data_IF_385709294912
#
_entry.id   IF_385709294912
#
_cell.length_a   1.000
_cell.length_b   1.000
_cell.length_c   1.000
_cell.angle_alpha   90.00
_cell.angle_beta   90.00
_cell.angle_gamma   90.00
#
_symmetry.space_group_name_H-M   'P 1'
#
loop_
_entity.id
_entity.type
_entity.pdbx_description
1 polymer ?
#
# COMPACT_ATOMS: atom_id res chain seq x y z
N UNK A 1 -7.93 34.63 2.74
CA UNK A 1 -7.23 34.99 3.53
C UNK A 1 -5.50 35.23 2.68
N UNK A 2 -5.12 33.99 2.19
CA UNK A 2 -4.37 33.82 0.68
C UNK A 2 -4.27 34.77 0.22
N UNK A 3 -5.83 34.95 -0.77
CA UNK A 3 -5.29 35.98 -2.07
C UNK A 3 -4.74 37.12 -1.50
N UNK A 4 -5.70 37.69 -0.37
CA UNK A 4 -5.44 39.20 0.22
C UNK A 4 -4.11 38.92 0.54
N UNK A 5 -3.13 37.68 1.43
CA UNK A 5 -2.03 38.68 1.29
C UNK A 5 -0.91 38.35 0.19
N UNK A 6 -1.20 37.91 -1.17
CA UNK A 6 -0.48 37.74 -2.26
C UNK A 6 -0.64 39.22 -3.07
N UNK A 7 -1.98 40.16 -2.77
CA UNK A 7 -1.97 41.24 -3.27
C UNK A 7 -1.51 42.18 -2.54
N UNK A 8 -1.19 42.39 -1.28
CA UNK A 8 -1.08 43.05 0.01
C UNK A 8 0.84 43.12 -0.38
N UNK A 9 1.08 41.68 -0.45
CA UNK A 9 2.68 41.52 -0.44
C UNK A 9 3.26 42.26 -2.04
N UNK A 10 2.33 41.97 -3.16
CA UNK A 10 2.99 42.69 -4.37
C UNK A 10 3.07 44.00 -4.29
N UNK A 11 1.93 44.49 -3.40
CA UNK A 11 1.80 46.15 -3.21
C UNK A 11 3.05 46.61 -2.85
N UNK A 12 3.32 46.06 -1.46
CA UNK A 12 4.47 46.45 -0.47
C UNK A 12 5.90 46.44 -1.25
N UNK A 13 6.18 45.39 -2.48
CA UNK A 13 7.56 45.22 -3.14
C UNK A 13 7.10 46.38 -4.12
N UNK A 14 5.77 46.59 -4.58
CA UNK A 14 5.77 47.63 -5.82
C UNK A 14 6.66 49.40 -4.97
N UNK A 15 6.31 49.57 -3.86
CA UNK A 15 6.04 50.47 -3.72
C UNK A 15 7.43 50.76 -2.71
N UNK A 16 8.44 49.39 -2.02
CA UNK A 16 9.69 49.43 -1.83
C UNK A 16 10.89 49.65 -2.54
N UNK A 17 10.72 48.85 -3.60
CA UNK A 17 11.33 48.97 -4.46
C UNK A 17 12.16 49.92 -4.77
N UNK A 18 11.32 51.21 -5.55
CA UNK A 18 11.63 52.39 -6.19
C UNK A 18 12.48 53.42 -4.91
N UNK A 19 12.09 52.82 -3.60
CA UNK A 19 12.54 53.66 -2.47
C UNK A 19 13.83 53.12 -2.17
N UNK A 20 14.40 51.95 -2.09
CA UNK A 20 15.48 51.07 -1.89
C UNK A 20 16.63 51.18 -2.87
N UNK A 21 15.92 51.42 -4.20
CA UNK A 21 16.80 51.90 -5.62
C UNK A 21 17.79 53.10 -5.22
N UNK A 22 16.64 54.48 -4.55
CA UNK A 22 17.07 56.00 -4.16
C UNK A 22 18.38 55.77 -3.09
N UNK A 23 17.73 55.43 -2.16
CA UNK A 23 18.37 55.27 -0.84
C UNK A 23 20.10 54.87 -0.90
N UNK A 24 19.95 53.92 -1.97
CA UNK A 24 21.35 53.20 -1.60
C UNK A 24 22.06 52.77 -2.52
N UNK A 25 23.08 53.92 -2.35
CA UNK A 25 24.14 53.98 -3.69
C UNK A 25 25.02 52.77 -3.48
N UNK A 26 24.87 52.03 -4.38
CA UNK A 26 25.90 50.52 -5.20
C UNK A 26 27.32 50.75 -4.43
N UNK A 27 28.14 49.80 -3.00
CA UNK A 27 28.90 49.99 -2.97
C UNK A 27 30.11 50.36 -4.19
N UNK A 28 30.56 51.31 -4.54
CA UNK A 28 31.07 51.29 -6.21
C UNK A 28 30.90 50.77 -7.08
N UNK A 29 29.96 50.16 -7.65
CA UNK A 29 30.16 49.58 -8.50
C UNK A 29 28.39 50.00 -9.65
N UNK A 30 28.46 49.78 -10.96
CA UNK A 30 27.64 50.11 -11.88
C UNK A 30 25.91 49.25 -11.72
N UNK A 31 26.12 48.07 -11.06
CA UNK A 31 25.45 46.77 -11.24
C UNK A 31 24.81 46.34 -9.84
N UNK A 32 23.21 46.73 -9.54
CA UNK A 32 22.70 46.56 -8.37
C UNK A 32 22.57 45.58 -7.98
N UNK A 33 23.08 44.01 -8.82
CA UNK A 33 22.84 42.52 -8.51
C UNK A 33 22.92 42.20 -7.66
N UNK A 34 23.99 42.45 -6.75
CA UNK A 34 24.38 41.79 -5.37
C UNK A 34 23.43 42.34 -4.17
N UNK A 35 23.00 43.62 -4.05
CA UNK A 35 22.31 44.22 -3.41
C UNK A 35 20.46 43.66 -3.04
N UNK A 36 20.28 43.70 -4.53
CA UNK A 36 18.75 42.84 -4.53
C UNK A 36 18.79 41.30 -4.18
N UNK A 37 20.07 40.39 -4.54
CA UNK A 37 20.32 39.13 -3.98
C UNK A 37 20.05 38.71 -2.65
N UNK A 38 20.69 39.55 -1.58
CA UNK A 38 20.92 39.90 -0.38
C UNK A 38 19.61 39.83 -0.17
N UNK A 39 19.02 41.19 -0.29
CA UNK A 39 17.81 41.41 0.19
C UNK A 39 16.35 40.34 0.42
N UNK A 40 16.76 39.74 -0.96
CA UNK A 40 16.05 38.69 -1.16
C UNK A 40 16.05 37.41 -0.06
N UNK A 41 17.25 37.07 -0.33
CA UNK A 41 18.13 35.99 0.83
C UNK A 41 17.62 36.30 2.10
N UNK A 42 17.42 37.11 2.88
CA UNK A 42 17.35 38.07 3.91
C UNK A 42 15.65 37.96 4.26
N UNK A 43 15.02 37.71 3.46
CA UNK A 43 13.67 37.59 3.41
C UNK A 43 13.41 36.66 3.11
N UNK A 44 14.07 35.51 2.85
CA UNK A 44 13.42 34.11 2.60
C UNK A 44 13.94 33.32 3.75
N UNK A 45 15.46 33.92 4.61
CA UNK A 45 15.43 33.06 5.38
C UNK A 45 14.57 33.81 6.52
N UNK A 46 14.02 35.13 6.71
CA UNK A 46 13.20 35.31 7.93
C UNK A 46 11.91 34.81 7.78
N UNK A 47 11.35 34.42 6.57
CA UNK A 47 10.10 34.22 6.07
C UNK A 47 10.00 32.10 6.61
N UNK A 48 11.55 31.96 6.77
CA UNK A 48 11.23 30.11 6.92
C UNK A 48 11.53 29.76 8.47
N UNK A 49 12.28 31.20 9.32
CA UNK A 49 12.31 31.06 10.70
C UNK A 49 10.72 31.59 11.24
N UNK A 50 10.11 31.98 10.94
CA UNK A 50 8.61 32.47 11.02
C UNK A 50 8.06 31.07 10.50
N UNK A 51 8.34 30.36 9.57
CA UNK A 51 6.85 29.17 9.56
C UNK A 51 7.43 28.02 10.31
N UNK A 52 9.04 28.15 10.80
CA UNK A 52 8.91 26.85 11.61
C UNK A 52 8.99 27.11 13.00
N UNK A 53 8.57 28.85 13.72
CA UNK A 53 8.65 29.21 15.06
C UNK A 53 6.98 29.22 14.87
N UNK A 54 6.28 28.91 13.76
CA UNK A 54 4.71 28.68 14.07
C UNK A 54 4.45 27.91 14.30
N UNK A 55 5.28 26.71 13.49
CA UNK A 55 5.38 25.04 13.55
C UNK A 55 4.18 24.68 14.68
N UNK A 56 3.89 25.00 16.16
CA UNK A 56 3.73 24.11 17.14
C UNK A 56 1.60 24.85 17.18
N UNK A 57 1.87 26.00 16.46
CA UNK A 57 0.28 26.13 16.42
C UNK A 57 -0.35 25.81 15.27
N UNK A 58 0.21 25.44 14.32
CA UNK A 58 -0.40 24.50 13.25
C UNK A 58 -1.39 23.50 13.49
N UNK A 59 -2.41 23.05 13.62
CA UNK A 59 -3.15 21.97 13.60
C UNK A 59 -2.59 21.55 12.19
N UNK A 60 -2.05 19.86 12.19
CA UNK A 60 -1.71 19.21 11.16
C UNK A 60 -3.00 18.19 11.27
N UNK A 61 -3.85 18.77 9.97
CA UNK A 61 -4.75 17.81 9.98
C UNK A 61 -4.33 16.48 8.91
N UNK A 62 -4.42 15.51 9.60
CA UNK A 62 -4.08 14.15 8.77
C UNK A 62 -4.88 14.34 7.64
N UNK A 63 -4.45 14.21 6.39
CA UNK A 63 -5.03 14.63 4.86
C UNK A 63 -6.18 12.98 4.98
N UNK A 64 -7.38 13.60 4.99
CA UNK A 64 -8.31 12.20 5.48
C UNK A 64 -8.63 11.53 3.30
N UNK A 65 -7.59 11.63 2.47
CA UNK A 65 -7.52 11.10 1.72
C UNK A 65 -6.27 11.28 0.31
N UNK A 66 -5.40 11.43 1.11
CA UNK A 66 -3.49 12.12 0.26
C UNK A 66 -3.71 10.62 -0.54
N UNK A 67 -3.84 10.77 -1.81
CA UNK A 67 -3.50 9.87 -2.93
C UNK A 67 -1.87 9.55 -2.71
N UNK A 68 -1.34 11.08 -2.65
CA UNK A 68 0.14 11.06 -2.25
C UNK A 68 0.92 10.08 -0.85
N UNK A 69 0.00 10.06 -0.07
CA UNK A 69 0.95 9.25 1.08
C UNK A 69 0.68 7.65 0.95
N UNK A 70 -0.18 7.33 -0.27
CA UNK A 70 -0.59 6.22 -0.67
C UNK A 70 0.69 5.55 -1.35
N UNK A 71 0.82 6.46 -2.60
CA UNK A 71 1.90 6.70 -3.72
C UNK A 71 3.03 6.52 -2.44
N UNK A 72 3.94 7.61 -2.00
CA UNK A 72 4.64 7.44 -1.03
C UNK A 72 5.05 6.13 -0.02
N UNK A 73 3.85 5.49 0.48
CA UNK A 73 3.66 4.55 1.22
C UNK A 73 3.96 3.26 0.81
N UNK A 74 3.33 3.04 -1.22
CA UNK A 74 3.48 2.09 -1.93
C UNK A 74 5.07 2.17 -2.49
N UNK A 75 5.72 3.15 -2.80
CA UNK A 75 7.29 3.60 -3.81
C UNK A 75 8.19 3.37 -2.66
N UNK A 76 7.97 3.98 -1.18
CA UNK A 76 9.07 4.32 -0.13
C UNK A 76 8.72 3.34 1.19
N UNK A 77 7.57 2.64 1.64
CA UNK A 77 7.18 2.33 2.38
C UNK A 77 8.17 0.87 3.04
N UNK A 78 8.31 0.12 1.84
CA UNK A 78 9.19 -1.33 1.98
C UNK A 78 10.35 -1.25 1.62
N UNK A 79 11.14 -1.55 2.03
CA UNK A 79 12.80 -1.95 1.61
C UNK A 79 12.41 -3.22 0.58
N UNK A 80 12.44 -3.41 -0.37
CA UNK A 80 12.45 -4.82 -1.21
C UNK A 80 13.59 -5.42 -1.71
N UNK A 81 14.86 -5.26 -0.50
CA UNK A 81 15.94 -6.20 -0.23
C UNK A 81 15.55 -6.96 0.94
N UNK A 82 15.30 -8.43 0.71
CA UNK A 82 15.36 -9.01 2.03
C UNK A 82 16.98 -9.38 2.20
N UNK A 83 17.19 -9.25 3.63
CA UNK A 83 18.37 -9.25 4.15
C UNK A 83 18.95 -11.00 3.89
N UNK A 84 20.46 -10.87 3.61
CA UNK A 84 21.33 -12.06 3.01
C UNK A 84 20.66 -13.39 4.75
N UNK A 85 20.04 -14.34 4.11
CA UNK A 85 19.70 -15.74 4.86
C UNK A 85 18.45 -15.77 5.49
N UNK A 86 17.50 -14.43 5.10
CA UNK A 86 16.03 -14.47 5.60
C UNK A 86 15.09 -14.84 4.18
N UNK A 87 13.79 -14.89 5.09
CA UNK A 87 12.65 -15.29 4.01
C UNK A 87 11.65 -14.28 4.29
N UNK A 88 10.98 -13.60 3.78
CA UNK A 88 9.65 -12.67 3.96
C UNK A 88 8.47 -14.19 3.46
N UNK A 89 7.50 -13.77 4.31
CA UNK A 89 5.94 -14.06 4.49
C UNK A 89 5.39 -13.35 4.54
N UNK A 90 3.99 -13.59 3.86
CA UNK A 90 2.92 -12.37 3.83
C UNK A 90 1.91 -13.50 3.70
N UNK A 91 0.76 -12.91 5.15
CA UNK A 91 0.05 -13.35 5.37
C UNK A 91 -1.50 -12.71 5.15
N UNK A 92 -2.52 -13.35 4.29
CA UNK A 92 -3.39 -12.52 3.90
C UNK A 92 -4.86 -12.94 4.84
N UNK A 93 -5.27 -12.28 5.45
CA UNK A 93 -6.98 -12.74 6.27
C UNK A 93 -7.85 -12.52 4.98
N UNK A 94 -8.36 -13.83 4.55
CA UNK A 94 -9.56 -13.99 3.75
C UNK A 94 -11.07 -13.71 4.51
N UNK A 95 -10.77 -13.05 5.67
CA UNK A 95 -12.28 -12.84 6.63
C UNK A 95 -12.34 -11.30 6.94
N UNK A 96 -13.78 -11.73 7.33
CA UNK A 96 -14.11 -9.84 7.68
C UNK A 96 -14.39 -9.77 8.93
N UNK A 97 -13.30 -10.32 9.88
CA UNK A 97 -13.26 -10.53 10.95
C UNK A 97 -11.76 -11.13 11.92
N UNK A 98 -11.46 -10.09 12.43
CA UNK A 98 -9.77 -10.47 12.89
C UNK A 98 -9.36 -11.40 13.22
N UNK A 99 -7.99 -11.39 13.10
CA UNK A 99 -7.79 -12.81 13.11
C UNK A 99 -6.32 -12.73 14.13
N UNK A 100 -5.92 -13.33 15.05
CA UNK A 100 -4.69 -13.31 16.04
C UNK A 100 -3.63 -14.58 14.99
N UNK A 101 -2.68 -13.96 15.09
CA UNK A 101 -1.36 -14.92 14.77
C UNK A 101 -0.56 -14.62 15.75
N UNK A 102 -0.30 -16.10 16.17
CA UNK A 102 0.77 -16.67 16.93
C UNK A 102 1.61 -17.35 16.69
N UNK A 103 3.00 -17.18 16.95
CA UNK A 103 4.41 -17.93 16.93
C UNK A 103 5.38 -17.67 17.67
N UNK A 104 5.81 -18.68 18.41
CA UNK A 104 6.76 -18.94 19.62
C UNK A 104 8.16 -18.81 18.59
N UNK A 105 8.19 -19.43 17.52
CA UNK A 105 9.91 -19.53 17.12
C UNK A 105 10.14 -17.87 16.63
N UNK A 106 8.78 -17.49 15.58
CA UNK A 106 8.90 -16.23 15.30
C UNK A 106 8.93 -14.86 15.94
N UNK A 107 8.83 -15.02 17.34
CA UNK A 107 8.40 -14.19 18.24
C UNK A 107 7.45 -13.51 18.05
N UNK A 108 6.37 -13.67 17.41
CA UNK A 108 5.37 -12.82 16.68
C UNK A 108 3.91 -13.13 17.42
N UNK A 109 3.05 -11.67 17.95
CA UNK A 109 1.65 -11.70 18.63
C UNK A 109 0.98 -10.71 17.67
N UNK A 110 0.21 -11.12 16.74
CA UNK A 110 -0.19 -9.90 16.13
C UNK A 110 -1.43 -10.17 15.58
N UNK A 111 -2.45 -8.64 15.40
CA UNK A 111 -3.71 -8.96 14.89
C UNK A 111 -3.97 -8.43 14.04
N UNK A 112 -4.32 -9.42 12.87
CA UNK A 112 -4.66 -9.44 11.57
C UNK A 112 -5.85 -8.36 11.46
N UNK A 113 -6.18 -7.46 10.88
CA UNK A 113 -7.85 -6.72 10.89
C UNK A 113 -8.37 -7.44 9.39
N UNK A 114 -10.41 -7.04 9.31
CA UNK A 114 -10.88 -7.74 8.32
C UNK A 114 -10.03 -7.54 7.47
N UNK A 115 -10.08 -8.45 6.40
CA UNK A 115 -9.54 -8.31 4.95
C UNK A 115 -7.88 -8.09 4.94
N UNK A 116 -7.16 -7.65 5.89
CA UNK A 116 -5.76 -7.15 6.33
C UNK A 116 -4.90 -8.19 5.78
N UNK A 117 -3.39 -7.64 6.08
CA UNK A 117 -2.28 -8.00 5.43
C UNK A 117 -1.36 -8.03 6.69
N UNK A 118 -0.78 -9.12 6.97
CA UNK A 118 0.49 -9.34 7.80
C UNK A 118 1.93 -9.59 7.42
N UNK A 119 2.72 -8.69 7.45
CA UNK A 119 4.24 -9.67 6.62
C UNK A 119 5.04 -10.17 8.27
N UNK A 120 6.79 -11.07 8.14
CA UNK A 120 7.43 -10.94 8.61
C UNK A 120 8.32 -11.46 8.15
N UNK A 121 9.81 -11.05 8.42
CA UNK A 121 10.74 -11.77 7.53
C UNK A 121 11.40 -12.33 9.08
N UNK A 122 11.97 -13.24 8.14
CA UNK A 122 12.49 -14.32 9.47
C UNK A 122 13.84 -15.18 8.94
N UNK A 123 14.99 -15.19 9.90
CA UNK A 123 15.79 -16.21 9.65
C UNK A 123 16.19 -17.86 8.85
N UNK A 124 15.94 -17.99 8.10
CA UNK A 124 16.33 -19.12 8.02
C UNK A 124 17.62 -20.55 8.41
N UNK A 125 17.08 -20.94 9.36
CA UNK A 125 17.84 -21.82 10.05
C UNK A 125 18.16 -23.27 9.34
N UNK A 126 19.36 -23.47 9.04
CA UNK A 126 20.04 -24.49 8.57
C UNK A 126 19.85 -26.23 9.53
N UNK A 127 18.60 -26.16 9.37
CA UNK A 127 18.07 -27.09 10.08
C UNK A 127 17.34 -28.46 9.42
N UNK A 128 17.49 -28.34 8.04
CA UNK A 128 17.33 -29.47 7.12
C UNK A 128 18.06 -29.03 5.77
N UNK A 129 18.00 -30.80 5.06
CA UNK A 129 19.22 -31.39 4.55
C UNK A 129 19.07 -30.57 2.59
N UNK A 130 18.38 -29.68 2.94
CA UNK A 130 18.59 -28.48 1.72
C UNK A 130 18.64 -27.06 2.46
N UNK A 131 19.73 -26.65 2.79
CA UNK A 131 20.07 -25.68 3.46
C UNK A 131 19.28 -23.87 2.81
N UNK A 132 18.48 -24.03 2.39
CA UNK A 132 17.47 -22.96 1.81
C UNK A 132 16.21 -23.41 2.24
N UNK A 133 15.49 -23.96 2.57
CA UNK A 133 14.14 -24.06 3.61
C UNK A 133 13.84 -24.36 4.65
N UNK A 134 13.07 -23.54 5.42
CA UNK A 134 12.32 -23.61 6.96
C UNK A 134 11.42 -23.75 7.14
N UNK A 135 11.10 -24.61 8.17
CA UNK A 135 9.61 -24.90 8.71
C UNK A 135 9.43 -23.89 10.09
N UNK A 136 8.13 -23.48 9.99
CA UNK A 136 8.14 -22.88 11.53
C UNK A 136 6.49 -23.05 11.85
N UNK A 137 6.36 -23.12 12.91
CA UNK A 137 4.43 -23.58 13.37
C UNK A 137 4.45 -22.38 13.86
N UNK A 138 2.80 -22.04 13.34
CA UNK A 138 2.09 -21.45 13.62
C UNK A 138 1.00 -21.41 14.39
N UNK A 139 0.00 -20.50 15.28
CA UNK A 139 -1.04 -20.65 15.32
C UNK A 139 -2.16 -19.68 15.02
N UNK A 140 -3.17 -20.36 14.63
CA UNK A 140 -4.17 -19.16 13.99
C UNK A 140 -5.43 -19.26 15.00
N UNK A 141 -5.62 -17.71 15.49
CA UNK A 141 -6.97 -17.77 16.16
C UNK A 141 -8.15 -16.36 15.81
N UNK A 142 -8.89 -17.15 15.99
CA UNK A 142 -10.24 -15.73 15.33
C UNK A 142 -11.19 -15.18 16.97
N UNK A 143 -11.45 -14.20 16.52
CA UNK A 143 -12.72 -13.64 17.41
C UNK A 143 -13.99 -14.20 17.42
N UNK A 144 -14.41 -13.63 18.66
CA UNK A 144 -16.02 -15.06 18.80
C UNK A 144 -16.63 -14.46 18.08
N UNK A 145 -16.90 -13.16 17.75
CA UNK A 145 -17.66 -12.52 16.52
C UNK A 145 -17.82 -12.96 15.25
N UNK A 146 -16.34 -13.60 14.58
CA UNK A 146 -16.85 -14.53 13.43
C UNK A 146 -17.58 -15.17 13.06
N UNK A 147 -18.70 -14.77 12.26
CA UNK A 147 -19.81 -16.16 12.00
C UNK A 147 -19.63 -17.42 11.52
N UNK A 148 -18.10 -17.00 10.99
CA UNK A 148 -17.47 -18.91 10.10
C UNK A 148 -17.33 -19.74 10.69
N UNK A 149 -17.17 -19.27 12.35
CA UNK A 149 -16.53 -20.04 13.29
C UNK A 149 -17.21 -20.46 14.71
N UNK A 150 -17.08 -21.35 15.15
CA UNK A 150 -17.49 -21.23 16.91
C UNK A 150 -16.09 -20.73 17.38
N UNK A 151 -16.77 -19.81 18.57
CA UNK A 151 -16.31 -19.17 19.41
C UNK A 151 -14.71 -19.81 19.69
N UNK A 152 -13.76 -19.02 19.67
CA UNK A 152 -12.58 -18.78 20.01
C UNK A 152 -11.50 -20.09 19.56
N UNK A 153 -12.31 -20.08 17.80
CA UNK A 153 -11.42 -20.90 17.46
C UNK A 153 -10.34 -21.03 16.68
N UNK A 154 -9.75 -21.82 17.25
CA UNK A 154 -7.85 -22.16 17.29
C UNK A 154 -7.51 -23.22 16.16
N UNK A 155 -6.49 -22.92 15.57
CA UNK A 155 -5.93 -24.29 14.74
C UNK A 155 -3.86 -23.83 14.65
N UNK A 156 -3.57 -24.85 14.93
CA UNK A 156 -2.00 -24.90 14.35
C UNK A 156 -1.72 -25.15 13.04
N UNK A 157 -0.89 -24.54 12.06
CA UNK A 157 -0.50 -24.58 10.88
C UNK A 157 1.10 -24.69 10.65
N UNK A 158 1.87 -24.83 9.61
CA UNK A 158 3.19 -24.87 9.79
C UNK A 158 3.02 -23.84 8.13
N UNK A 159 3.99 -23.14 8.52
CA UNK A 159 4.70 -22.05 7.15
C UNK A 159 6.34 -22.63 7.15
N UNK A 160 6.17 -22.47 5.64
CA UNK A 160 7.39 -22.96 4.38
C UNK A 160 8.14 -21.42 4.40
N UNK A 161 9.37 -21.24 4.79
CA UNK A 161 10.28 -20.10 4.48
C UNK A 161 11.26 -20.40 3.46
N UNK A 162 11.21 -19.87 2.71
CA UNK A 162 12.65 -19.67 1.52
C UNK A 162 13.65 -18.81 1.60
N UNK A 163 15.17 -19.35 1.89
CA UNK A 163 16.06 -18.07 2.04
C UNK A 163 16.21 -16.83 0.59
N UNK A 164 16.01 -15.65 0.77
CA UNK A 164 15.73 -14.76 -0.33
C UNK A 164 14.65 -15.00 -1.37
N UNK A 165 13.39 -15.31 -0.85
CA UNK A 165 12.04 -15.29 -1.30
C UNK A 165 11.09 -14.76 -0.54
N UNK A 166 9.98 -14.17 -1.20
CA UNK A 166 8.49 -14.16 -0.49
C UNK A 166 7.66 -15.58 -0.61
N UNK A 167 7.30 -15.71 0.27
CA UNK A 167 5.62 -16.56 0.26
C UNK A 167 4.87 -15.69 0.53
N UNK A 168 4.00 -15.51 -0.19
CA UNK A 168 2.51 -15.18 0.53
C UNK A 168 1.30 -16.81 0.85
N UNK A 169 0.71 -16.40 1.86
CA UNK A 169 -0.72 -17.51 2.34
C UNK A 169 -1.35 -16.81 2.82
N UNK A 170 -2.85 -17.31 2.16
CA UNK A 170 -4.18 -16.63 2.01
C UNK A 170 -5.24 -17.82 3.54
N UNK A 171 -5.49 -17.22 3.86
CA UNK A 171 -5.79 -17.85 5.15
C UNK A 171 -7.67 -17.66 4.59
N UNK A 172 -8.02 -18.60 4.79
CA UNK A 172 -9.64 -19.02 3.48
C UNK A 172 -9.86 -20.14 4.00
N UNK A 173 -11.57 -20.39 3.47
CA UNK A 173 -11.99 -21.53 3.66
C UNK A 173 -11.92 -21.92 2.37
N UNK A 174 -11.54 -23.48 2.73
CA UNK A 174 -11.45 -24.69 1.64
C UNK A 174 -12.59 -25.04 1.04
N UNK A 175 -13.68 -25.37 1.67
CA UNK A 175 -14.99 -25.31 2.02
C UNK A 175 -15.89 -25.36 2.77
N UNK A 176 -17.02 -25.56 2.98
CA UNK A 176 -17.83 -24.86 4.04
C UNK A 176 -17.10 -24.92 5.25
N UNK A 177 -16.55 -26.30 5.76
CA UNK A 177 -16.56 -26.54 7.04
C UNK A 177 -15.08 -26.49 7.67
N UNK A 178 -13.96 -26.36 6.30
CA UNK A 178 -12.51 -26.28 6.27
C UNK A 178 -12.36 -25.05 6.19
N UNK A 179 -11.82 -24.66 7.13
CA UNK A 179 -10.76 -23.31 7.31
C UNK A 179 -8.70 -23.75 7.35
N UNK A 180 -8.20 -22.96 6.44
CA UNK A 180 -6.81 -23.11 6.46
C UNK A 180 -6.16 -22.24 5.87
N UNK A 181 -5.21 -21.61 6.40
CA UNK A 181 -3.95 -21.20 5.21
C UNK A 181 -2.84 -21.43 4.33
N UNK A 182 -3.91 -21.54 3.17
CA UNK A 182 -3.23 -21.50 1.97
C UNK A 182 -2.24 -21.33 1.63
N UNK A 183 -1.46 -21.54 0.83
CA UNK A 183 0.09 -21.67 0.34
C UNK A 183 -0.25 -20.95 -1.17
N UNK A 184 -0.15 -19.53 -1.36
CA UNK A 184 -0.28 -19.11 -2.72
C UNK A 184 1.44 -19.49 -3.77
N UNK A 185 1.09 -20.56 -4.69
CA UNK A 185 2.43 -20.77 -5.55
C UNK A 185 3.25 -21.56 -4.92
N UNK A 186 4.46 -21.21 -5.22
CA UNK A 186 5.90 -21.62 -4.67
C UNK A 186 6.36 -20.58 -3.87
N UNK A 187 6.39 -19.26 -4.43
CA UNK A 187 7.19 -18.20 -4.19
C UNK A 187 6.43 -17.05 -5.30
N UNK A 188 6.65 -15.41 -4.70
CA UNK A 188 5.89 -14.64 -5.32
C UNK A 188 7.46 -14.27 -6.29
N UNK A 189 6.59 -14.09 -7.55
CA UNK A 189 7.51 -14.04 -8.49
C UNK A 189 7.48 -12.75 -8.95
N UNK A 190 8.22 -11.51 -8.04
CA UNK A 190 8.02 -10.62 -8.12
C UNK A 190 9.09 -9.39 -9.36
N UNK A 191 9.10 -10.33 -10.22
CA UNK A 191 9.50 -9.34 -11.61
C UNK A 191 8.44 -8.76 -12.46
N UNK A 192 9.73 -7.01 -12.59
CA UNK A 192 9.13 -6.21 -12.65
C UNK A 192 8.74 -6.13 -14.70
N UNK A 193 7.34 -5.59 -15.00
CA UNK A 193 7.30 -6.20 -16.43
C UNK A 193 7.91 -4.86 -16.67
N UNK A 194 8.50 -4.95 -17.99
CA UNK A 194 9.72 -4.74 -18.84
C UNK A 194 8.87 -3.33 -19.52
N UNK A 195 7.56 -2.79 -19.72
CA UNK A 195 6.87 -1.91 -20.20
C UNK A 195 6.44 -1.26 -18.77
N UNK A 196 6.39 -1.66 -17.73
CA UNK A 196 6.24 -0.80 -16.42
C UNK A 196 5.26 -1.19 -16.00
N UNK A 197 3.71 -2.05 -16.55
CA UNK A 197 2.92 -2.24 -16.20
C UNK A 197 2.73 -2.78 -14.85
N UNK A 198 1.69 -2.50 -14.43
CA UNK A 198 1.75 -3.00 -12.74
C UNK A 198 1.10 -4.64 -12.78
N UNK A 199 1.33 -5.19 -11.90
CA UNK A 199 1.02 -6.52 -11.34
C UNK A 199 -0.22 -6.78 -10.62
N UNK A 200 -0.99 -7.49 -11.07
CA UNK A 200 -2.42 -7.72 -10.12
C UNK A 200 -2.72 -9.39 -9.90
N UNK A 201 -2.82 -9.53 -8.51
CA UNK A 201 -2.96 -10.82 -8.28
C UNK A 201 -4.21 -10.49 -7.32
N UNK A 202 -5.41 -12.11 -7.75
CA UNK A 202 -6.73 -11.43 -6.62
C UNK A 202 -6.98 -12.96 -6.15
N UNK A 203 -7.16 -12.92 -4.60
CA UNK A 203 -7.03 -14.18 -3.96
C UNK A 203 -9.00 -14.32 -3.52
N UNK A 204 -9.18 -15.39 -3.44
CA UNK A 204 -10.94 -15.64 -3.61
C UNK A 204 -10.61 -17.26 -2.74
N UNK A 205 -12.39 -16.90 -1.86
CA UNK A 205 -12.16 -18.47 -1.21
C UNK A 205 -13.43 -19.43 -2.21
N UNK A 206 -13.44 -20.12 -1.35
CA UNK A 206 -14.27 -21.34 -2.09
C UNK A 206 -15.87 -21.06 -2.48
N UNK A 207 -16.34 -19.85 -2.14
CA UNK A 207 -17.41 -19.49 -2.43
C UNK A 207 -17.64 -18.96 -3.67
N UNK A 208 -16.96 -18.50 -4.91
CA UNK A 208 -16.68 -17.94 -5.86
C UNK A 208 -16.16 -19.34 -7.25
N UNK A 209 -17.24 -20.19 -7.86
CA UNK A 209 -17.51 -20.97 -8.21
C UNK A 209 -16.94 -20.69 -10.04
N UNK A 210 -16.97 -21.40 -10.82
CA UNK A 210 -16.35 -21.69 -11.78
C UNK A 210 -17.14 -20.82 -12.91
N UNK A 211 -18.29 -20.57 -12.79
CA UNK A 211 -18.91 -19.67 -13.76
C UNK A 211 -19.50 -18.69 -12.76
N UNK A 212 -18.72 -17.78 -12.32
CA UNK A 212 -19.03 -16.80 -11.32
C UNK A 212 -17.66 -15.03 -12.42
N UNK A 213 -18.32 -14.72 -12.96
CA UNK A 213 -17.30 -13.36 -14.01
C UNK A 213 -17.32 -12.44 -12.69
N UNK A 214 -16.38 -12.59 -12.22
CA UNK A 214 -15.58 -10.88 -11.95
C UNK A 214 -14.95 -10.76 -12.82
N UNK A 215 -15.32 -8.96 -12.92
CA UNK A 215 -14.43 -8.16 -13.98
C UNK A 215 -14.27 -7.02 -13.44
N UNK A 216 -12.97 -6.37 -13.65
CA UNK A 216 -12.26 -5.20 -13.30
C UNK A 216 -12.84 -4.06 -14.69
N UNK A 217 -13.35 -3.68 -14.39
CA UNK A 217 -13.34 -2.36 -15.69
C UNK A 217 -13.17 -0.83 -15.62
N UNK A 218 -12.47 -0.03 -16.47
CA UNK A 218 -12.23 1.44 -16.30
C UNK A 218 -13.02 1.89 -15.69
N UNK A 219 -12.54 2.66 -14.86
CA UNK A 219 -13.96 3.96 -14.84
C UNK A 219 -13.85 5.14 -15.44
N UNK A 220 -13.45 5.25 -16.32
CA UNK A 220 -13.41 6.35 -17.19
C UNK A 220 -13.86 6.05 -18.66
N UNK A 221 -14.31 4.93 -18.67
CA UNK A 221 -15.25 4.23 -19.93
C UNK A 221 -14.66 4.74 -21.47
N UNK A 222 -13.10 5.19 -21.39
CA UNK A 222 -12.33 5.75 -22.93
C UNK A 222 -11.87 4.64 -22.96
N UNK A 223 -11.39 3.37 -22.49
CA UNK A 223 -10.51 2.34 -22.78
C UNK A 223 -11.03 0.95 -22.00
N UNK A 224 -11.53 0.23 -23.36
CA UNK A 224 -12.23 -0.98 -23.50
C UNK A 224 -11.85 -1.66 -22.80
N UNK A 225 -11.16 -1.61 -21.40
CA UNK A 225 -10.16 -2.75 -21.07
C UNK A 225 -11.02 -3.35 -19.67
N UNK A 226 -11.59 -4.28 -19.68
CA UNK A 226 -11.72 -5.29 -19.20
C UNK A 226 -11.43 -6.61 -18.86
N UNK A 227 -11.06 -6.49 -17.44
CA UNK A 227 -10.24 -7.93 -17.32
C UNK A 227 -10.73 -9.40 -16.04
N UNK A 228 -11.63 -10.58 -16.59
CA UNK A 228 -11.94 -11.19 -16.76
C UNK A 228 -11.28 -11.88 -15.39
N UNK A 229 -11.60 -12.67 -14.22
CA UNK A 229 -11.32 -13.14 -12.85
C UNK A 229 -10.64 -14.11 -13.57
N UNK A 230 -10.84 -14.76 -14.63
CA UNK A 230 -10.32 -16.69 -15.11
C UNK A 230 -8.88 -16.01 -14.93
N UNK A 231 -8.07 -15.17 -15.33
CA UNK A 231 -6.97 -15.01 -15.46
C UNK A 231 -6.63 -14.83 -14.03
N UNK A 232 -7.15 -14.81 -13.43
CA UNK A 232 -6.39 -14.82 -12.03
C UNK A 232 -6.75 -15.92 -10.73
N UNK A 233 -7.38 -16.78 -11.63
CA UNK A 233 -7.87 -18.20 -10.64
C UNK A 233 -6.66 -18.89 -9.88
N UNK A 234 -5.53 -18.51 -10.73
CA UNK A 234 -4.41 -19.06 -10.02
C UNK A 234 -3.45 -18.59 -9.03
N UNK A 235 -4.36 -17.56 -8.71
CA UNK A 235 -3.42 -16.39 -7.48
C UNK A 235 -2.02 -16.27 -8.27
N UNK A 236 -2.22 -16.03 -9.40
CA UNK A 236 -0.58 -15.59 -9.83
C UNK A 236 -1.02 -14.11 -10.37
N UNK A 237 0.61 -13.43 -10.47
CA UNK A 237 0.08 -12.00 -10.79
C UNK A 237 0.39 -12.19 -12.30
N UNK A 238 -0.71 -11.48 -12.60
CA UNK A 238 -0.84 -10.94 -14.34
C UNK A 238 -0.51 -9.25 -14.23
N UNK A 239 0.07 -8.97 -15.33
CA UNK A 239 0.17 -7.59 -15.98
C UNK A 239 -1.37 -7.17 -16.47
N UNK A 240 -1.83 -6.03 -15.71
CA UNK A 240 -2.26 -4.96 -16.55
C UNK A 240 -2.22 -3.22 -16.36
N UNK A 241 -3.21 -2.68 -16.66
CA UNK A 241 -2.82 -1.55 -17.13
C UNK A 241 -3.33 -0.76 -16.28
N UNK A 242 -2.31 0.76 -16.03
CA UNK A 242 -2.61 1.24 -15.34
C UNK A 242 -3.90 2.09 -15.37
N UNK A 243 -4.91 2.67 -14.42
CA UNK A 243 -5.92 2.94 -14.23
C UNK A 243 -6.74 3.28 -13.17
N UNK A 244 -7.93 3.74 -13.29
CA UNK A 244 -8.73 3.49 -12.11
C UNK A 244 -9.84 2.43 -12.32
N UNK A 245 -10.04 1.58 -11.63
CA UNK A 245 -11.03 0.13 -11.61
C UNK A 245 -11.70 0.12 -10.63
N UNK A 246 -13.09 -0.40 -11.02
CA UNK A 246 -14.27 -0.72 -10.15
C UNK A 246 -14.70 -2.19 -10.51
N UNK A 247 -14.66 -2.76 -9.67
CA UNK A 247 -15.31 -4.38 -9.56
C UNK A 247 -16.07 -4.59 -10.07
N UNK A 248 -16.68 -5.76 -10.81
CA UNK A 248 -18.26 -6.14 -11.06
C UNK A 248 -17.76 -7.21 -10.90
N UNK A 249 -18.90 -8.24 -10.27
CA UNK A 249 -19.40 -9.68 -10.49
C UNK A 249 -20.83 -9.66 -10.79
N UNK A 250 -20.58 -10.70 -11.79
CA UNK A 250 -21.99 -11.03 -12.89
C UNK A 250 -22.60 -9.48 -13.49
N UNK A 251 -21.77 -8.32 -13.61
CA UNK A 251 -22.02 -7.17 -14.31
C UNK A 251 -22.99 -6.15 -13.12
N UNK A 252 -22.58 -6.82 -11.80
CA UNK A 252 -23.45 -5.37 -10.41
C UNK A 252 -22.02 -5.18 -10.02
N UNK A 253 -21.56 -4.08 -9.74
CA UNK A 253 -20.79 -3.29 -9.00
C UNK A 253 -20.56 -3.53 -7.48
N UNK A 254 -19.56 -4.22 -7.21
CA UNK A 254 -19.11 -4.51 -5.98
C UNK A 254 -18.94 -3.03 -5.46
N UNK A 255 -19.40 -3.08 -3.61
CA UNK A 255 -19.39 -1.88 -3.13
C UNK A 255 -17.93 -1.85 -2.37
N UNK A 256 -17.14 -1.86 -3.10
CA UNK A 256 -15.50 -1.91 -2.85
C UNK A 256 -14.98 -0.79 -3.09
N UNK A 257 -13.97 0.15 -2.82
CA UNK A 257 -13.80 1.20 -3.25
C UNK A 257 -12.96 1.05 -4.52
N UNK A 258 -13.27 2.20 -5.16
CA UNK A 258 -12.33 2.81 -6.47
C UNK A 258 -11.01 2.65 -5.86
N UNK A 259 -10.14 1.60 -7.41
CA UNK A 259 -9.09 1.21 -7.04
C UNK A 259 -8.18 1.95 -8.34
N UNK A 260 -7.26 2.68 -7.25
CA UNK A 260 -6.01 3.49 -8.21
C UNK A 260 -4.85 2.62 -8.46
N UNK A 261 -4.54 2.14 -9.48
CA UNK A 261 -3.83 1.29 -9.91
C UNK A 261 -2.57 2.15 -11.06
N UNK A 262 -1.51 2.45 -9.66
CA UNK A 262 0.22 3.05 -10.64
C UNK A 262 0.79 2.39 -11.16
N UNK A 263 1.79 2.31 -11.96
CA UNK A 263 2.57 2.15 -12.61
C UNK A 263 4.11 1.40 -11.92
N UNK A 264 4.01 0.27 -12.58
CA UNK A 264 5.59 -1.02 -12.13
C UNK A 264 5.45 -1.22 -10.49
N UNK A 265 4.22 -1.36 -9.67
CA UNK A 265 3.60 -1.90 -8.57
C UNK A 265 2.88 -3.38 -8.49
N UNK A 266 2.94 -4.16 -7.80
CA UNK A 266 2.56 -5.26 -7.86
C UNK A 266 1.15 -5.00 -6.56
N UNK A 267 -0.22 -5.49 -7.17
CA UNK A 267 -1.46 -5.14 -6.17
C UNK A 267 -2.18 -6.53 -5.87
N UNK A 268 -2.08 -6.86 -4.41
CA UNK A 268 -3.05 -8.29 -4.16
C UNK A 268 -5.09 -7.56 -3.75
N UNK A 269 -5.57 -8.09 -4.51
CA UNK A 269 -6.72 -8.10 -4.21
C UNK A 269 -7.18 -9.15 -3.34
N UNK A 270 -8.04 -8.95 -2.07
CA UNK A 270 -8.32 -10.10 -1.22
C UNK A 270 -10.36 -9.92 -1.49
N UNK A 271 -10.94 -11.16 -1.85
CA UNK A 271 -12.51 -10.86 -2.33
C UNK A 271 -12.77 -11.88 -1.58
N UNK A 272 -14.15 -11.42 -0.39
CA UNK A 272 -14.67 -12.06 0.24
C UNK A 272 -16.27 -12.48 -0.26
N UNK A 273 -17.06 -13.63 -0.20
CA UNK A 273 -18.50 -13.05 0.18
C UNK A 273 -19.04 -13.67 1.39
N UNK A 274 -19.69 -12.77 2.22
CA UNK A 274 -20.36 -12.41 3.37
C UNK A 274 -21.95 -12.00 3.11
N UNK A 275 -23.03 -12.64 2.27
CA UNK A 275 -24.23 -11.89 1.88
C UNK A 275 -24.15 -10.35 1.18
N UNK A 276 -23.27 -9.26 1.63
CA UNK A 276 -22.60 -8.42 0.90
C UNK A 276 -21.31 -8.92 0.54
N UNK A 277 -20.81 -8.36 -0.83
CA UNK A 277 -19.31 -8.74 -0.97
C UNK A 277 -18.13 -7.35 -0.57
N UNK A 278 -17.52 -7.71 -0.33
CA UNK A 278 -16.30 -6.72 0.50
C UNK A 278 -15.15 -7.49 0.45
N UNK A 279 -14.20 -6.32 -0.43
CA UNK A 279 -12.92 -6.33 -0.77
C UNK A 279 -12.01 -5.33 -0.54
N UNK A 280 -10.62 -6.04 -0.28
CA UNK A 280 -9.46 -4.96 0.05
C UNK A 280 -8.34 -4.73 -1.05
N UNK A 281 -8.06 -4.13 -0.94
CA UNK A 281 -6.46 -3.80 -1.95
C UNK A 281 -5.31 -3.74 -1.30
N UNK A 282 -4.61 -4.37 -1.43
CA UNK A 282 -3.09 -4.22 -1.12
C UNK A 282 -1.92 -3.96 -2.39
N UNK A 283 -1.26 -2.80 -1.72
CA UNK A 283 0.34 -2.53 -2.53
C UNK A 283 1.30 -3.13 -1.90
N UNK A 284 2.06 -3.52 -2.82
CA UNK A 284 3.15 -4.10 -2.99
C UNK A 284 4.29 -3.33 -3.90
N UNK A 285 5.72 -3.67 -3.28
CA UNK A 285 6.56 -3.42 -4.42
C UNK A 285 7.62 -4.33 -4.90
#
# INVERSE_FOLDING_TARGET
MFTLAIYTGSLISTCLMPELRHSIHCFGRDTYFPLAFGVLSIIMLTSTVILVCGKNMYVKKKPENNILTRIFGCIFGNTTEIPSGQGRIYIYNGFDCNVFVQSKSLHVQHQIGPLDMFNVSHTVATQNVSGDVGVVGITIGFETKCSFVSDNYEFNTTLTIIKGKEISYHLTRLNPNIIALNRVGIHDNLVKEKFGNPNLRILVDHTFDYNDNITLADVDHNSFTSYSLSLFRGMNFNAIKTGKYNVFYNGIMLPTPTMDIIPAAFYTITLQRNGNFIGNLFCGL
#
